data_IF_356895908352
#
_entry.id   IF_356895908352
#
_cell.length_a   1.000
_cell.length_b   1.000
_cell.length_c   1.000
_cell.angle_alpha   90.00
_cell.angle_beta   90.00
_cell.angle_gamma   90.00
#
_symmetry.space_group_name_H-M   'P 1'
#
loop_
_entity.id
_entity.type
_entity.pdbx_description
1 polymer ?
#
# COMPACT_ATOMS: atom_id res chain seq x y z
N UNK A 1 16.46 37.07 37.64
CA UNK A 1 17.39 35.79 38.00
C UNK A 1 16.33 34.85 38.72
N UNK A 2 16.24 33.60 37.96
CA UNK A 2 16.28 32.42 38.11
C UNK A 2 17.03 31.46 38.48
N UNK A 3 16.87 31.01 39.63
CA UNK A 3 17.75 29.81 39.96
C UNK A 3 17.77 28.77 39.19
N UNK A 4 18.42 28.53 38.12
CA UNK A 4 18.80 27.28 37.60
C UNK A 4 19.77 26.34 38.70
N UNK A 5 18.66 25.43 39.08
CA UNK A 5 19.15 24.59 40.03
C UNK A 5 19.99 23.32 39.26
N UNK A 6 21.58 23.69 39.26
CA UNK A 6 22.14 22.99 38.61
C UNK A 6 21.33 21.24 38.74
N UNK A 7 21.29 20.49 38.10
CA UNK A 7 21.43 18.90 38.29
C UNK A 7 22.90 18.29 38.40
N UNK A 8 22.31 17.55 39.67
CA UNK A 8 23.71 17.35 40.38
C UNK A 8 24.67 16.75 38.87
N UNK A 9 25.69 17.05 39.00
CA UNK A 9 26.91 16.09 38.41
C UNK A 9 27.13 14.35 38.83
N UNK A 10 26.85 13.64 37.97
CA UNK A 10 26.85 12.44 38.28
C UNK A 10 28.35 11.96 38.20
N UNK A 11 28.91 11.22 39.33
CA UNK A 11 29.99 10.91 39.69
C UNK A 11 29.86 9.24 39.66
N UNK A 12 30.56 8.51 39.06
CA UNK A 12 30.72 7.20 38.92
C UNK A 12 31.40 6.83 39.97
N UNK A 13 32.09 7.13 40.77
CA UNK A 13 33.26 6.86 41.57
C UNK A 13 32.48 6.92 42.71
N UNK A 14 31.95 8.31 43.35
CA UNK A 14 31.07 8.74 44.22
C UNK A 14 29.98 7.99 44.05
N UNK A 15 29.33 7.40 43.51
CA UNK A 15 27.85 6.57 43.55
C UNK A 15 28.13 5.20 43.48
N UNK A 16 29.50 4.81 43.43
CA UNK A 16 29.54 3.27 43.32
C UNK A 16 30.11 3.29 44.93
N UNK A 17 31.05 4.48 45.39
CA UNK A 17 31.51 4.55 46.72
C UNK A 17 30.39 3.86 47.97
N UNK A 18 29.37 5.66 46.87
CA UNK A 18 27.94 5.04 47.94
C UNK A 18 27.25 4.59 47.71
N UNK A 19 26.86 3.33 46.69
CA UNK A 19 26.33 2.08 46.87
C UNK A 19 26.69 0.92 48.11
N UNK A 20 28.00 1.14 47.99
CA UNK A 20 29.28 -0.25 48.68
C UNK A 20 29.09 0.33 50.30
N UNK A 21 29.09 1.87 50.29
CA UNK A 21 29.07 1.77 51.69
C UNK A 21 27.98 1.84 52.39
N UNK A 22 26.55 1.75 51.66
CA UNK A 22 25.15 1.64 52.25
C UNK A 22 25.30 -0.11 52.33
N UNK A 23 25.87 -0.89 51.50
CA UNK A 23 25.98 -2.36 51.48
C UNK A 23 26.45 -2.81 52.87
N UNK A 24 27.45 -1.86 52.58
CA UNK A 24 28.16 -2.61 54.54
C UNK A 24 27.52 -2.08 55.26
N UNK A 25 27.11 -1.22 55.48
CA UNK A 25 26.00 -0.73 56.88
C UNK A 25 25.18 -1.22 56.98
N UNK A 26 24.28 -1.78 55.77
CA UNK A 26 22.97 -2.78 55.82
C UNK A 26 23.49 -4.22 56.42
N UNK A 27 24.39 -4.73 55.87
CA UNK A 27 24.83 -5.70 56.30
C UNK A 27 25.82 -6.64 56.69
N UNK A 28 26.35 -5.98 58.17
CA UNK A 28 27.66 -5.85 59.02
C UNK A 28 27.55 -7.19 59.71
N UNK A 29 26.78 -7.74 59.72
CA UNK A 29 26.32 -8.99 60.74
C UNK A 29 26.08 -10.16 60.04
N UNK A 30 26.20 -10.37 58.61
CA UNK A 30 25.76 -11.38 57.92
C UNK A 30 27.46 -11.71 57.40
N UNK A 31 28.37 -11.94 57.55
CA UNK A 31 29.39 -12.52 57.33
C UNK A 31 30.20 -12.16 55.76
N UNK A 32 29.86 -10.64 55.08
CA UNK A 32 29.87 -10.66 53.96
C UNK A 32 31.24 -11.26 53.77
N UNK A 33 31.53 -11.70 52.77
CA UNK A 33 32.97 -11.84 52.66
C UNK A 33 33.30 -10.52 52.20
N UNK A 34 34.92 -10.06 53.03
CA UNK A 34 35.44 -9.03 52.53
C UNK A 34 36.01 -8.89 51.49
N UNK A 35 36.47 -9.71 51.22
CA UNK A 35 37.23 -10.35 49.55
C UNK A 35 36.12 -10.15 48.37
N UNK A 36 35.09 -10.59 48.72
CA UNK A 36 34.17 -10.71 47.71
C UNK A 36 33.27 -9.37 47.44
N UNK A 37 33.31 -8.57 48.49
CA UNK A 37 32.96 -7.37 48.50
C UNK A 37 33.70 -6.35 47.57
N UNK A 38 35.41 -6.39 48.31
CA UNK A 38 36.13 -5.54 47.66
C UNK A 38 36.47 -6.04 46.11
N UNK A 39 36.45 -7.04 45.95
CA UNK A 39 36.29 -7.61 44.45
C UNK A 39 35.02 -7.15 43.34
N UNK A 40 34.02 -7.28 44.19
CA UNK A 40 32.70 -6.45 43.38
C UNK A 40 33.36 -5.19 42.96
N UNK A 41 33.41 -4.33 44.24
CA UNK A 41 33.46 -2.87 44.22
C UNK A 41 34.91 -2.58 43.06
N UNK A 42 35.62 -3.22 42.87
CA UNK A 42 37.06 -3.04 42.23
C UNK A 42 36.44 -3.37 40.59
N UNK A 43 35.17 -4.45 40.30
CA UNK A 43 34.89 -4.66 39.28
C UNK A 43 33.58 -3.32 39.00
N UNK A 44 32.94 -2.98 40.13
CA UNK A 44 31.98 -1.80 39.57
C UNK A 44 33.09 -0.40 38.84
N UNK A 45 33.83 -0.18 39.88
CA UNK A 45 35.03 0.89 39.81
C UNK A 45 36.16 0.72 38.12
N UNK A 46 35.85 -0.40 37.82
CA UNK A 46 36.43 -0.83 36.34
C UNK A 46 35.23 -1.20 35.67
N UNK A 47 34.25 -0.77 35.90
CA UNK A 47 32.74 -0.90 34.83
C UNK A 47 32.66 -2.21 34.37
N UNK A 48 33.04 -3.42 35.04
CA UNK A 48 33.31 -4.73 34.11
C UNK A 48 31.76 -4.96 34.02
N UNK A 49 31.68 -5.63 32.77
CA UNK A 49 30.30 -6.23 32.44
C UNK A 49 29.78 -7.65 33.51
N UNK A 50 28.30 -7.17 34.13
CA UNK A 50 27.99 -7.74 34.54
C UNK A 50 28.06 -7.80 36.06
N UNK A 51 28.72 -7.01 36.48
CA UNK A 51 29.05 -6.51 38.01
C UNK A 51 27.75 -6.70 38.88
N UNK A 52 27.00 -5.52 38.00
CA UNK A 52 25.29 -5.21 38.60
C UNK A 52 24.44 -6.66 38.92
N UNK A 53 24.18 -7.34 37.81
CA UNK A 53 23.45 -8.55 38.38
C UNK A 53 24.44 -9.36 38.87
N UNK A 54 25.73 -9.50 39.42
CA UNK A 54 26.61 -9.96 40.38
C UNK A 54 25.97 -9.52 41.71
N UNK A 55 25.40 -7.88 41.50
CA UNK A 55 25.36 -7.27 43.13
C UNK A 55 23.97 -7.54 43.34
N UNK A 56 22.94 -7.54 42.37
CA UNK A 56 21.82 -7.12 42.61
C UNK A 56 21.18 -8.66 42.78
N UNK A 57 21.74 -9.99 42.77
CA UNK A 57 21.62 -11.43 42.83
C UNK A 57 22.18 -11.96 44.49
N UNK A 58 23.35 -11.08 44.62
CA UNK A 58 23.89 -10.82 46.15
C UNK A 58 22.72 -10.01 46.99
N UNK A 59 22.74 -8.88 46.66
CA UNK A 59 21.33 -8.23 47.29
C UNK A 59 19.49 -9.11 47.90
N UNK A 60 19.60 -9.76 46.63
CA UNK A 60 18.50 -10.72 46.77
C UNK A 60 19.02 -11.74 47.79
N UNK A 61 19.83 -12.16 48.00
CA UNK A 61 20.01 -13.87 48.23
C UNK A 61 19.93 -13.15 50.21
N UNK A 62 20.71 -11.74 50.15
CA UNK A 62 20.98 -11.16 51.60
C UNK A 62 19.61 -11.14 52.42
N UNK A 63 18.15 -10.60 51.10
CA UNK A 63 16.88 -10.53 51.70
C UNK A 63 16.37 -11.97 51.55
N UNK A 64 16.53 -12.71 50.60
CA UNK A 64 16.20 -14.19 50.94
C UNK A 64 17.17 -15.25 52.64
N UNK A 65 17.74 -14.36 52.81
CA UNK A 65 18.09 -15.78 54.16
C UNK A 65 17.68 -14.27 55.09
N UNK A 66 17.25 -13.25 55.11
CA UNK A 66 16.13 -12.49 56.09
C UNK A 66 17.74 -11.39 56.57
N UNK A 67 18.66 -11.07 56.13
CA UNK A 67 19.69 -10.58 56.33
C UNK A 67 19.26 -8.70 56.11
N UNK A 68 18.36 -8.58 54.92
CA UNK A 68 18.02 -7.44 54.56
C UNK A 68 16.30 -7.30 54.51
N UNK A 69 15.59 -6.38 55.06
CA UNK A 69 14.46 -5.90 54.57
C UNK A 69 14.16 -5.53 52.94
N UNK A 70 12.68 -6.03 52.54
CA UNK A 70 12.08 -5.78 51.55
C UNK A 70 12.35 -4.09 51.24
N UNK A 71 12.66 -3.76 52.02
CA UNK A 71 12.59 -1.98 52.00
C UNK A 71 14.03 -1.35 52.00
N UNK A 72 14.97 -1.78 52.24
CA UNK A 72 16.29 -1.92 52.46
C UNK A 72 16.80 -2.66 50.92
N UNK A 73 16.63 -3.77 50.42
CA UNK A 73 16.39 -4.09 49.42
C UNK A 73 16.00 -3.27 48.46
N UNK A 74 15.09 -2.20 48.58
CA UNK A 74 14.75 -1.62 47.29
C UNK A 74 15.31 0.22 46.65
N UNK A 75 15.64 0.43 48.30
CA UNK A 75 16.86 1.78 48.49
C UNK A 75 18.01 0.88 47.91
N UNK A 76 18.65 -0.01 47.95
CA UNK A 76 20.27 -0.45 47.51
C UNK A 76 19.66 -1.01 46.28
N UNK A 77 19.04 -1.60 45.31
CA UNK A 77 18.38 -1.34 44.40
C UNK A 77 18.39 -0.25 43.56
N UNK A 78 18.13 0.48 43.81
CA UNK A 78 17.80 2.02 43.38
C UNK A 78 19.14 2.96 43.58
N UNK A 79 19.90 2.44 43.99
CA UNK A 79 21.20 2.89 44.49
C UNK A 79 22.07 2.17 43.46
N UNK A 80 21.82 0.80 43.48
CA UNK A 80 22.56 0.15 42.15
C UNK A 80 22.34 0.72 40.79
N UNK A 81 20.72 0.91 40.62
CA UNK A 81 20.31 1.38 39.10
C UNK A 81 21.00 2.93 38.95
N UNK A 82 21.71 3.61 39.67
CA UNK A 82 22.12 5.01 39.63
C UNK A 82 23.67 4.53 39.12
N UNK A 83 24.31 3.01 39.42
CA UNK A 83 25.99 2.90 39.00
C UNK A 83 25.96 2.57 37.85
N UNK A 84 26.68 2.49 36.81
CA UNK A 84 27.26 2.26 35.56
C UNK A 84 27.88 1.24 35.02
N UNK A 85 27.51 0.27 34.06
CA UNK A 85 28.26 -1.10 33.66
C UNK A 85 28.49 -0.75 32.53
N UNK A 86 29.94 -1.68 31.85
CA UNK A 86 30.45 -1.68 30.60
C UNK A 86 29.53 -2.32 29.73
N UNK A 87 29.48 -1.39 28.20
CA UNK A 87 28.47 -2.18 27.38
C UNK A 87 27.25 -2.30 27.38
N UNK A 88 26.56 -1.45 26.57
CA UNK A 88 25.15 -0.96 26.27
C UNK A 88 24.83 -2.38 25.81
N UNK A 89 24.12 -3.28 26.62
CA UNK A 89 23.74 -4.55 25.95
C UNK A 89 23.09 -4.55 24.43
N UNK A 90 23.20 -5.95 24.15
CA UNK A 90 23.00 -5.65 22.42
C UNK A 90 21.24 -5.13 22.13
N UNK A 91 20.53 -5.49 23.14
CA UNK A 91 19.16 -5.17 23.39
C UNK A 91 19.31 -3.66 22.94
N UNK A 92 20.64 -2.94 23.61
CA UNK A 92 20.28 -1.50 23.34
C UNK A 92 20.17 -1.21 21.59
N UNK A 93 21.05 -1.86 20.87
CA UNK A 93 21.20 -1.73 19.44
C UNK A 93 19.81 -1.93 18.43
N UNK A 94 18.77 -3.47 19.46
CA UNK A 94 17.72 -3.80 18.44
C UNK A 94 16.81 -3.40 18.77
N UNK A 95 16.31 -2.42 19.96
CA UNK A 95 15.10 -1.64 19.88
C UNK A 95 15.01 -0.61 18.59
N UNK A 96 16.06 -0.25 18.41
CA UNK A 96 15.71 0.48 17.25
C UNK A 96 15.69 0.61 15.81
N UNK A 97 16.54 -0.49 15.65
CA UNK A 97 16.35 -0.93 14.46
C UNK A 97 14.87 -2.09 14.15
N UNK A 98 14.48 -2.52 15.54
CA UNK A 98 13.44 -2.77 15.28
C UNK A 98 11.71 -1.87 14.89
N UNK A 99 12.06 -0.80 15.58
CA UNK A 99 11.35 0.45 15.55
C UNK A 99 11.29 1.04 14.28
N UNK A 100 12.28 1.03 13.40
CA UNK A 100 13.21 1.39 12.29
C UNK A 100 12.50 0.71 11.30
N UNK A 101 12.41 -0.60 11.37
CA UNK A 101 11.77 -1.43 10.08
C UNK A 101 10.46 -1.36 10.30
N UNK A 102 9.28 -1.45 11.62
CA UNK A 102 8.03 -1.01 12.37
C UNK A 102 7.62 0.32 10.95
N UNK A 103 8.81 1.42 11.30
CA UNK A 103 8.64 2.80 11.06
C UNK A 103 8.47 2.48 9.44
N UNK A 104 9.41 2.43 8.92
CA UNK A 104 9.65 1.58 7.36
C UNK A 104 8.73 1.22 6.56
N UNK A 105 8.32 -0.15 7.28
CA UNK A 105 6.64 -0.77 6.87
C UNK A 105 5.80 0.13 6.95
N UNK A 106 5.37 0.89 7.87
CA UNK A 106 4.17 1.89 7.69
C UNK A 106 4.29 2.59 6.92
N UNK A 107 5.49 3.57 6.73
CA UNK A 107 5.74 4.73 5.73
C UNK A 107 5.27 3.96 4.39
N UNK A 108 5.87 2.58 3.84
CA UNK A 108 5.89 2.18 2.46
C UNK A 108 4.49 1.46 2.32
N UNK A 109 3.21 0.93 3.33
CA UNK A 109 2.35 1.03 3.29
C UNK A 109 1.54 2.12 2.87
N UNK A 110 1.91 3.71 3.44
CA UNK A 110 1.29 4.81 2.93
C UNK A 110 1.97 5.33 1.53
N UNK A 111 3.58 4.53 1.38
CA UNK A 111 3.94 4.78 -0.02
C UNK A 111 2.84 4.41 -1.63
N UNK A 112 2.22 3.14 -1.07
CA UNK A 112 1.33 2.45 -2.10
C UNK A 112 0.45 4.49 -2.58
N UNK A 113 0.49 5.35 -1.84
CA UNK A 113 -0.81 6.54 -1.60
C UNK A 113 -0.02 7.91 -2.33
N UNK A 114 0.29 8.00 -3.61
CA UNK A 114 1.45 9.04 -3.87
C UNK A 114 2.03 9.57 -3.43
N UNK A 115 3.67 9.74 -3.84
CA UNK A 115 4.65 10.67 -3.32
C UNK A 115 4.73 12.16 -3.19
N UNK A 116 4.72 12.05 -1.85
CA UNK A 116 5.02 13.80 -1.40
C UNK A 116 6.24 13.78 -1.14
N UNK A 117 7.22 14.43 -2.07
CA UNK A 117 8.35 14.53 -1.75
C UNK A 117 8.56 15.57 -0.23
N UNK A 118 7.93 16.66 -0.02
CA UNK A 118 7.89 17.04 1.32
C UNK A 118 7.77 16.75 2.27
N UNK A 119 6.20 15.48 3.06
CA UNK A 119 6.19 14.70 3.56
C UNK A 119 7.28 13.93 3.72
N UNK A 120 8.20 13.21 2.85
CA UNK A 120 8.75 12.02 2.76
C UNK A 120 10.43 12.95 3.45
N UNK A 121 10.49 13.98 3.10
CA UNK A 121 11.47 14.61 3.53
C UNK A 121 11.12 15.54 4.98
N UNK A 122 10.04 15.74 5.15
CA UNK A 122 9.37 16.03 7.05
C UNK A 122 9.89 14.40 7.78
N UNK A 123 9.51 13.38 7.09
CA UNK A 123 9.35 12.43 7.70
C UNK A 123 11.00 11.40 8.19
N UNK A 124 11.89 12.06 6.92
CA UNK A 124 13.77 11.78 7.06
C UNK A 124 13.95 12.76 8.34
N UNK A 125 13.46 13.76 8.27
CA UNK A 125 14.09 15.09 9.06
C UNK A 125 13.98 14.41 10.76
N UNK A 126 12.29 13.87 10.97
CA UNK A 126 12.09 13.55 12.27
C UNK A 126 12.98 11.87 12.58
N UNK A 127 13.06 11.40 11.43
CA UNK A 127 14.09 10.15 12.03
C UNK A 127 15.13 10.49 12.42
N UNK A 128 15.85 11.62 11.58
CA UNK A 128 17.11 11.62 12.16
C UNK A 128 17.35 12.38 13.34
N UNK A 129 16.34 13.52 13.84
CA UNK A 129 16.27 13.85 15.09
C UNK A 129 15.88 13.05 15.92
N UNK A 130 14.91 11.88 15.72
CA UNK A 130 14.67 10.90 16.69
C UNK A 130 15.75 9.76 17.14
N UNK A 131 16.93 9.50 16.20
CA UNK A 131 18.12 8.77 15.85
C UNK A 131 18.72 9.51 16.80
N UNK A 132 19.39 11.05 16.52
CA UNK A 132 19.94 11.95 17.48
C UNK A 132 19.43 11.96 18.76
N UNK A 133 18.26 12.42 19.48
CA UNK A 133 17.79 12.30 20.43
C UNK A 133 17.75 10.74 21.41
N UNK A 134 17.81 10.00 20.36
CA UNK A 134 18.06 8.69 21.28
C UNK A 134 19.35 8.26 21.79
N UNK A 135 20.81 8.40 21.04
CA UNK A 135 21.82 8.63 21.26
C UNK A 135 21.74 9.38 22.13
N UNK A 136 21.70 10.26 21.93
CA UNK A 136 22.00 11.50 23.18
C UNK A 136 21.20 10.93 24.97
N UNK A 137 20.27 10.29 24.89
CA UNK A 137 19.76 10.09 26.01
C UNK A 137 20.38 8.85 26.63
N UNK A 138 21.69 8.26 26.08
CA UNK A 138 22.07 7.13 26.66
C UNK A 138 23.19 7.52 27.87
N UNK A 139 22.89 6.93 29.12
CA UNK A 139 23.67 6.49 30.00
C UNK A 139 25.58 6.57 29.65
N UNK A 140 25.89 5.97 28.73
CA UNK A 140 27.18 5.99 28.70
C UNK A 140 27.51 6.69 27.67
N UNK A 141 27.11 7.68 26.83
CA UNK A 141 27.39 9.03 26.02
C UNK A 141 27.54 9.85 26.74
N UNK A 142 26.94 10.35 27.94
CA UNK A 142 27.19 11.59 29.33
C UNK A 142 28.71 11.88 29.46
N UNK A 143 28.70 12.70 29.70
CA UNK A 143 30.60 13.49 29.85
C UNK A 143 30.69 12.83 31.41
N UNK A 144 31.57 12.07 31.42
CA UNK A 144 32.19 12.02 32.84
C UNK A 144 32.19 10.28 32.88
N UNK A 145 31.54 9.17 32.05
CA UNK A 145 30.91 7.99 32.29
C UNK A 145 31.98 7.06 31.53
N UNK A 146 33.17 7.59 30.68
CA UNK A 146 34.38 6.72 30.51
C UNK A 146 35.57 8.00 30.30
N UNK A 147 36.64 7.46 31.11
CA UNK A 147 37.74 7.98 31.29
C UNK A 147 38.22 8.08 29.66
N UNK A 148 38.30 7.11 29.00
CA UNK A 148 38.50 6.96 27.67
C UNK A 148 37.79 7.33 26.33
N UNK A 149 36.69 7.79 26.74
CA UNK A 149 35.64 8.56 25.65
C UNK A 149 36.88 9.56 24.99
N UNK A 150 37.28 9.31 23.44
CA UNK A 150 37.51 10.40 22.89
C UNK A 150 36.93 11.05 22.85
N UNK A 151 37.25 12.94 22.66
CA UNK A 151 36.51 14.18 22.27
C UNK A 151 35.72 14.08 21.55
N UNK A 152 35.78 12.83 20.44
CA UNK A 152 35.30 12.76 19.16
C UNK A 152 34.15 11.42 18.73
N UNK A 153 34.04 10.76 19.92
CA UNK A 153 33.20 8.83 19.99
C UNK A 153 31.34 9.57 20.42
N UNK A 154 31.08 11.10 21.21
CA UNK A 154 29.67 11.22 20.95
C UNK A 154 29.52 12.04 19.46
N UNK A 155 30.22 12.35 18.80
CA UNK A 155 29.39 13.50 18.05
C UNK A 155 29.58 12.60 17.03
N UNK A 156 30.49 11.90 17.05
CA UNK A 156 31.08 10.34 15.87
C UNK A 156 29.50 9.34 15.99
N UNK A 157 28.89 8.96 17.51
CA UNK A 157 28.03 7.76 17.68
C UNK A 157 26.54 8.92 17.11
N UNK A 158 26.84 9.75 17.35
CA UNK A 158 24.89 10.64 17.89
C UNK A 158 25.08 10.81 15.69
N UNK A 159 26.25 11.42 15.30
CA UNK A 159 25.82 11.45 13.72
C UNK A 159 25.73 9.75 12.89
N UNK A 160 26.03 9.01 13.48
CA UNK A 160 26.13 7.54 12.83
C UNK A 160 24.62 7.36 13.41
N UNK A 161 24.04 7.59 14.41
CA UNK A 161 22.73 7.08 14.77
C UNK A 161 21.82 8.06 14.06
N UNK A 162 22.05 9.45 13.69
CA UNK A 162 21.13 10.09 12.84
C UNK A 162 21.03 9.95 11.35
N UNK A 163 22.34 9.58 10.85
CA UNK A 163 22.08 8.92 9.48
C UNK A 163 22.14 7.82 9.35
N UNK A 164 22.26 6.31 10.23
CA UNK A 164 22.07 4.97 9.61
C UNK A 164 20.23 4.48 10.01
N UNK A 165 19.82 5.43 10.75
CA UNK A 165 18.61 5.19 11.12
C UNK A 165 17.56 5.39 10.04
N UNK A 166 17.83 6.65 9.47
CA UNK A 166 17.09 7.12 8.34
C UNK A 166 17.76 6.23 6.68
N UNK A 167 18.86 6.05 6.94
CA UNK A 167 19.15 5.21 5.82
C UNK A 167 18.89 3.44 5.68
N UNK A 168 18.70 2.99 6.86
CA UNK A 168 18.45 1.54 6.73
C UNK A 168 16.79 1.85 7.04
N UNK A 169 15.54 2.81 7.30
CA UNK A 169 14.70 2.79 6.78
C UNK A 169 14.36 2.66 5.56
N UNK A 170 15.08 3.64 4.37
CA UNK A 170 14.93 4.14 3.22
C UNK A 170 15.44 2.55 2.27
N UNK A 171 16.51 1.41 2.99
CA UNK A 171 17.24 0.61 2.20
C UNK A 171 16.12 -0.34 2.70
N UNK A 172 15.70 -0.56 3.54
CA UNK A 172 14.24 -1.41 4.50
C UNK A 172 12.84 -1.49 3.17
N UNK A 173 12.66 -0.09 3.36
CA UNK A 173 11.34 0.11 2.65
C UNK A 173 11.64 -0.09 0.83
N UNK A 174 12.72 0.42 0.38
CA UNK A 174 13.29 -0.12 -1.21
C UNK A 174 13.32 -1.06 -1.62
N UNK A 175 13.96 -2.15 -0.62
CA UNK A 175 13.88 -3.82 -0.60
C UNK A 175 12.51 -4.86 -0.61
N UNK A 176 11.93 -3.96 0.48
CA UNK A 176 10.19 -4.31 0.83
C UNK A 176 9.66 -4.09 -0.49
N UNK A 177 9.65 -2.74 -0.78
CA UNK A 177 9.04 -2.45 -2.59
C UNK A 177 9.28 -2.85 -3.90
N UNK A 178 10.75 -3.68 -3.63
CA UNK A 178 11.29 -3.91 -5.23
C UNK A 178 11.03 -5.53 -4.71
N UNK A 179 10.77 -6.73 -3.49
CA UNK A 179 10.01 -7.35 -3.07
C UNK A 179 9.16 -7.30 -3.53
N UNK A 180 7.65 -6.81 -3.17
CA UNK A 180 6.41 -6.70 -3.48
C UNK A 180 6.11 -6.48 -4.86
N UNK A 181 6.68 -5.51 -5.65
CA UNK A 181 6.81 -5.36 -7.30
C UNK A 181 7.38 -6.55 -7.86
N UNK A 182 8.11 -6.88 -7.32
CA UNK A 182 8.84 -8.46 -8.35
C UNK A 182 7.60 -9.43 -7.94
N UNK A 183 7.21 -10.08 -6.71
CA UNK A 183 6.41 -10.70 -6.54
C UNK A 183 4.55 -10.66 -7.10
N UNK A 184 4.41 -9.30 -7.15
CA UNK A 184 3.04 -8.99 -7.92
C UNK A 184 3.13 -9.41 -9.56
N UNK A 185 4.44 -8.81 -10.28
CA UNK A 185 4.86 -8.74 -11.44
C UNK A 185 4.90 -10.68 -12.11
N UNK A 186 5.72 -11.36 -10.42
CA UNK A 186 5.41 -12.61 -10.70
C UNK A 186 4.09 -13.48 -10.78
N UNK A 187 3.20 -12.96 -9.88
CA UNK A 187 1.81 -13.71 -9.94
C UNK A 187 1.00 -13.48 -11.03
N UNK A 188 1.10 -11.68 -11.61
CA UNK A 188 0.37 -11.45 -12.70
C UNK A 188 0.95 -12.27 -13.74
N UNK A 189 2.53 -12.73 -13.78
CA UNK A 189 2.86 -13.51 -15.12
C UNK A 189 2.09 -14.93 -15.30
N UNK A 190 2.50 -15.38 -14.15
CA UNK A 190 1.56 -16.99 -14.05
C UNK A 190 0.32 -16.92 -14.05
N UNK A 191 -0.91 -15.52 -13.57
CA UNK A 191 -2.16 -15.74 -14.47
C UNK A 191 -2.06 -15.67 -15.78
N UNK A 192 -1.33 -14.49 -16.60
CA UNK A 192 -1.25 -14.37 -17.75
C UNK A 192 -1.00 -15.68 -18.73
N UNK A 193 -0.19 -16.28 -18.40
CA UNK A 193 0.75 -17.62 -19.09
C UNK A 193 -0.54 -18.91 -18.70
N UNK A 194 -1.39 -19.00 -17.60
CA UNK A 194 -2.50 -20.04 -17.46
C UNK A 194 -3.75 -19.39 -18.32
N UNK A 195 -4.00 -17.97 -18.34
CA UNK A 195 -5.53 -17.47 -19.03
C UNK A 195 -4.94 -17.46 -20.75
N UNK A 196 -3.49 -17.30 -21.19
CA UNK A 196 -3.24 -17.11 -22.52
C UNK A 196 -3.65 -19.12 -23.08
N UNK A 197 -3.82 -19.65 -22.33
CA UNK A 197 -3.86 -21.19 -23.03
C UNK A 197 -5.31 -21.58 -22.62
N UNK A 198 -5.73 -20.93 -21.52
CA UNK A 198 -7.56 -21.41 -21.41
C UNK A 198 -8.35 -21.22 -22.28
N UNK A 199 -8.72 -22.44 -23.08
CA UNK A 199 -9.53 -22.44 -24.41
C UNK A 199 -11.22 -21.07 -23.55
N UNK A 200 -11.55 -20.88 -22.37
CA UNK A 200 -12.46 -20.19 -22.21
C UNK A 200 -11.99 -18.39 -21.98
N UNK A 201 -10.50 -18.38 -21.74
CA UNK A 201 -10.02 -17.40 -21.42
C UNK A 201 -9.56 -16.69 -23.05
N UNK A 202 -8.53 -16.36 -23.00
CA UNK A 202 -7.99 -15.27 -24.12
C UNK A 202 -8.46 -16.22 -25.63
N UNK A 203 -7.84 -17.51 -25.66
CA UNK A 203 -8.45 -18.10 -27.04
C UNK A 203 -9.25 -17.36 -27.63
N UNK A 204 -10.72 -17.56 -26.50
CA UNK A 204 -11.28 -17.28 -26.67
C UNK A 204 -11.91 -15.89 -27.42
N UNK A 205 -11.71 -15.26 -26.68
CA UNK A 205 -11.58 -13.43 -27.49
C UNK A 205 -11.01 -13.27 -28.65
N UNK A 206 -9.81 -13.45 -28.84
CA UNK A 206 -9.19 -13.73 -29.82
C UNK A 206 -9.86 -14.55 -31.09
N UNK A 207 -10.55 -15.39 -31.16
CA UNK A 207 -11.14 -16.39 -32.10
C UNK A 207 -12.16 -15.35 -32.09
N UNK A 208 -12.93 -14.95 -31.11
CA UNK A 208 -14.30 -14.18 -31.58
C UNK A 208 -13.95 -13.04 -32.23
N UNK A 209 -13.13 -12.14 -31.45
CA UNK A 209 -12.33 -11.27 -32.51
C UNK A 209 -12.34 -11.37 -34.05
N UNK A 210 -11.63 -12.09 -34.28
CA UNK A 210 -11.13 -12.55 -35.73
C UNK A 210 -11.97 -12.91 -36.43
N UNK A 211 -13.00 -13.36 -35.82
CA UNK A 211 -13.90 -14.39 -36.60
C UNK A 211 -14.95 -13.16 -36.94
N UNK A 212 -15.59 -12.41 -35.98
CA UNK A 212 -17.16 -11.46 -36.02
C UNK A 212 -16.45 -10.20 -36.49
N UNK A 213 -15.22 -9.90 -36.20
CA UNK A 213 -15.49 -8.21 -36.53
C UNK A 213 -13.40 -7.62 -37.44
N UNK A 214 -12.68 -9.27 -37.67
CA UNK A 214 -11.58 -9.13 -38.72
C UNK A 214 -10.62 -8.02 -37.24
N UNK A 215 -10.68 -8.17 -36.09
CA UNK A 215 -9.86 -7.38 -35.10
C UNK A 215 -8.55 -8.93 -34.56
N UNK A 216 -7.39 -8.11 -34.53
CA UNK A 216 -6.44 -8.73 -34.09
C UNK A 216 -6.63 -8.40 -32.45
N UNK A 217 -6.65 -8.97 -31.72
CA UNK A 217 -6.49 -9.20 -30.21
C UNK A 217 -5.16 -10.00 -29.65
N UNK A 218 -4.46 -8.99 -28.76
CA UNK A 218 -2.76 -9.51 -27.94
C UNK A 218 -3.70 -9.27 -26.58
N UNK A 219 -2.10 -9.96 -25.98
CA UNK A 219 -2.90 -10.38 -24.34
C UNK A 219 -1.20 -9.70 -24.07
N UNK A 220 -1.90 -8.11 -23.20
CA UNK A 220 -0.36 -7.54 -23.10
C UNK A 220 -0.23 -8.18 -21.77
N UNK A 221 1.75 -7.68 -21.14
CA UNK A 221 2.61 -8.26 -20.42
C UNK A 221 2.68 -7.44 -19.28
N UNK A 222 3.80 -7.45 -18.59
CA UNK A 222 3.88 -6.45 -16.90
C UNK A 222 4.39 -5.51 -18.03
N UNK A 223 4.55 -5.23 -18.79
CA UNK A 223 5.48 -3.40 -19.28
C UNK A 223 4.19 -2.57 -19.52
N UNK A 224 2.74 -3.36 -19.59
CA UNK A 224 1.92 -2.53 -20.40
C UNK A 224 0.91 -2.08 -19.19
N UNK A 225 0.25 -3.01 -18.28
CA UNK A 225 -0.51 -2.33 -17.39
C UNK A 225 -0.68 -3.57 -16.14
N UNK A 226 0.18 -4.28 -16.13
CA UNK A 226 0.35 -5.28 -14.67
C UNK A 226 -0.30 -4.47 -13.74
N UNK A 227 0.40 -3.26 -13.41
CA UNK A 227 0.04 -2.73 -11.44
C UNK A 227 -1.29 -2.55 -11.89
N UNK A 228 -2.07 -1.71 -13.25
CA UNK A 228 -3.55 -1.49 -12.60
C UNK A 228 -4.44 -2.98 -12.79
N UNK A 229 -4.22 -3.59 -12.93
CA UNK A 229 -4.90 -4.61 -13.69
C UNK A 229 -4.71 -5.79 -11.98
N UNK A 230 -3.89 -5.78 -11.80
CA UNK A 230 -3.51 -6.60 -10.10
C UNK A 230 -3.65 -5.79 -8.83
N UNK A 231 -2.96 -4.85 -8.51
CA UNK A 231 -3.20 -3.79 -7.65
C UNK A 231 -4.44 -3.08 -7.62
N UNK A 232 -5.64 -3.40 -6.47
CA UNK A 232 -6.31 -2.81 -6.39
C UNK A 232 -6.02 -1.50 -6.09
N UNK A 233 -6.27 -0.52 -6.86
CA UNK A 233 -5.86 0.96 -6.76
C UNK A 233 -7.05 1.65 -7.16
N UNK A 234 -7.35 2.87 -6.51
CA UNK A 234 -8.45 3.42 -6.26
C UNK A 234 -8.59 4.07 -7.97
N UNK A 235 -9.62 3.80 -8.70
CA UNK A 235 -9.88 3.94 -10.25
C UNK A 235 -9.09 3.16 -11.47
N UNK A 236 -8.42 2.19 -10.55
CA UNK A 236 -7.45 1.23 -11.66
C UNK A 236 -8.80 0.05 -11.92
N UNK A 237 -8.63 -0.17 -13.51
CA UNK A 237 -9.70 -1.51 -13.97
C UNK A 237 -8.89 -2.87 -13.66
N UNK A 238 -9.79 -3.67 -12.88
CA UNK A 238 -9.03 -5.14 -12.64
C UNK A 238 -9.14 -5.66 -14.68
N UNK A 239 -9.51 -5.20 -15.81
CA UNK A 239 -9.19 -5.37 -17.12
C UNK A 239 -9.35 -3.97 -17.78
N UNK A 240 -8.18 -3.78 -18.88
CA UNK A 240 -8.32 -3.07 -19.29
C UNK A 240 -7.97 -3.37 -20.95
N UNK A 241 -8.73 -2.57 -21.75
CA UNK A 241 -7.87 -2.76 -23.32
C UNK A 241 -7.65 -1.67 -23.97
N UNK A 242 -6.52 -1.71 -24.31
CA UNK A 242 -5.36 -0.72 -24.85
C UNK A 242 -5.32 -0.60 -26.40
N UNK A 243 -5.94 0.38 -27.59
CA UNK A 243 -5.51 0.94 -28.60
C UNK A 243 -4.19 0.98 -29.51
N UNK A 244 -3.79 -0.20 -29.78
CA UNK A 244 -2.76 -0.39 -30.32
C UNK A 244 -2.57 -0.33 -32.43
N UNK A 245 -1.58 0.29 -33.36
CA UNK A 245 -1.95 0.29 -34.78
C UNK A 245 -1.47 -1.41 -35.00
N UNK A 246 -3.55 -1.66 -35.37
CA UNK A 246 -3.29 -2.09 -35.96
C UNK A 246 -4.15 -3.55 -35.17
N UNK A 247 -4.17 -3.30 -33.62
CA UNK A 247 -4.75 -4.70 -32.99
C UNK A 247 -5.27 -4.35 -31.75
N UNK A 248 -6.10 -4.72 -30.60
CA UNK A 248 -6.53 -4.07 -29.57
C UNK A 248 -5.91 -5.30 -29.01
N UNK A 249 -5.32 -4.23 -27.34
CA UNK A 249 -4.54 -5.18 -25.76
C UNK A 249 -5.45 -5.52 -25.07
N UNK A 250 -5.09 -6.90 -24.73
CA UNK A 250 -6.23 -7.30 -23.52
C UNK A 250 -5.42 -6.93 -22.70
N UNK A 251 -5.23 -6.19 -21.35
CA UNK A 251 -4.62 -6.83 -19.89
C UNK A 251 -5.84 -7.08 -18.76
N UNK A 252 -5.77 -8.31 -18.02
CA UNK A 252 -6.52 -8.55 -17.64
C UNK A 252 -5.85 -9.70 -16.13
N UNK A 253 -6.32 -9.07 -15.44
CA UNK A 253 -6.23 -11.03 -14.27
C UNK A 253 -7.19 -11.13 -14.25
N UNK A 254 -7.52 -12.25 -13.70
CA UNK A 254 -8.54 -13.37 -13.57
C UNK A 254 -8.74 -13.51 -11.91
N UNK A 255 -7.87 -13.36 -11.19
CA UNK A 255 -8.15 -13.50 -9.96
C UNK A 255 -9.13 -11.96 -9.32
N UNK A 256 -8.55 -10.87 -9.96
CA UNK A 256 -8.83 -9.96 -9.81
C UNK A 256 -10.69 -9.52 -10.41
N UNK A 257 -10.58 -10.29 -11.52
CA UNK A 257 -11.63 -10.00 -12.03
C UNK A 257 -12.36 -10.47 -10.98
N UNK A 258 -12.66 -11.59 -10.75
CA UNK A 258 -13.20 -12.63 -9.99
C UNK A 258 -13.18 -12.10 -8.44
N UNK A 259 -12.65 -11.49 -8.01
CA UNK A 259 -12.59 -10.86 -6.31
C UNK A 259 -13.16 -9.81 -5.98
N UNK A 260 -12.41 -8.18 -7.16
CA UNK A 260 -13.11 -6.98 -6.98
C UNK A 260 -14.52 -6.87 -8.10
N UNK A 261 -14.58 -7.90 -9.37
CA UNK A 261 -15.92 -8.29 -10.13
C UNK A 261 -16.73 -9.22 -9.68
N UNK A 262 -16.73 -9.53 -8.30
CA UNK A 262 -17.76 -10.84 -8.16
C UNK A 262 -18.53 -10.65 -8.65
N UNK A 263 -19.39 -11.63 -9.39
CA UNK A 263 -21.02 -11.54 -9.40
C UNK A 263 -21.72 -11.25 -8.05
N UNK A 264 -22.91 -11.07 -8.06
CA UNK A 264 -23.48 -10.96 -6.76
C UNK A 264 -24.44 -12.19 -6.85
N UNK A 265 -23.87 -13.56 -6.09
CA UNK A 265 -24.90 -14.51 -5.97
C UNK A 265 -23.69 -16.22 -6.50
N UNK A 266 -24.53 -16.68 -7.28
CA UNK A 266 -24.00 -18.11 -7.67
C UNK A 266 -24.50 -18.25 -9.21
N UNK A 267 -24.18 -16.75 -9.91
CA UNK A 267 -24.06 -16.55 -11.44
C UNK A 267 -22.42 -17.77 -11.79
N UNK A 268 -22.44 -18.04 -13.00
CA UNK A 268 -21.47 -18.97 -14.24
C UNK A 268 -20.33 -18.01 -13.90
N UNK A 269 -19.00 -18.11 -13.05
CA UNK A 269 -17.70 -17.29 -13.34
C UNK A 269 -16.83 -17.19 -14.56
N UNK A 270 -17.48 -18.13 -15.39
CA UNK A 270 -16.47 -18.47 -16.72
C UNK A 270 -17.35 -17.49 -17.61
N UNK A 271 -18.34 -17.41 -17.69
CA UNK A 271 -19.72 -16.64 -18.55
C UNK A 271 -19.22 -15.34 -17.46
N UNK A 272 -19.31 -14.93 -16.67
CA UNK A 272 -19.11 -13.56 -16.02
C UNK A 272 -17.34 -13.04 -16.48
N UNK A 273 -16.39 -13.87 -16.71
CA UNK A 273 -15.10 -13.41 -17.40
C UNK A 273 -15.14 -12.85 -18.58
N UNK A 274 -15.55 -13.74 -19.24
CA UNK A 274 -16.14 -13.56 -20.53
C UNK A 274 -17.17 -12.51 -20.93
N UNK A 275 -18.28 -11.91 -19.68
CA UNK A 275 -18.87 -10.52 -20.32
C UNK A 275 -17.65 -9.45 -19.94
N UNK A 276 -16.85 -9.86 -19.09
CA UNK A 276 -15.54 -8.73 -19.46
C UNK A 276 -14.78 -8.61 -20.29
N UNK A 277 -14.43 -9.64 -20.75
CA UNK A 277 -13.68 -9.38 -22.16
C UNK A 277 -14.51 -8.90 -22.83
N UNK A 278 -15.91 -9.34 -23.46
CA UNK A 278 -16.56 -8.56 -24.43
C UNK A 278 -16.99 -7.47 -23.59
N UNK A 279 -16.98 -6.55 -22.68
CA UNK A 279 -16.96 -5.21 -22.06
C UNK A 279 -15.82 -4.58 -22.65
N UNK A 280 -14.53 -4.87 -21.99
CA UNK A 280 -13.39 -4.32 -22.48
C UNK A 280 -13.25 -4.45 -24.26
N UNK A 281 -13.28 -5.49 -24.51
CA UNK A 281 -13.15 -5.71 -26.52
C UNK A 281 -14.36 -4.48 -26.96
N UNK A 282 -15.21 -4.34 -26.00
CA UNK A 282 -16.97 -3.09 -26.60
C UNK A 282 -15.89 -1.81 -26.63
N UNK A 283 -15.00 -1.46 -26.45
CA UNK A 283 -14.47 -0.03 -25.41
C UNK A 283 -13.05 0.34 -27.19
N UNK A 284 -12.28 -1.32 -27.38
CA UNK A 284 -11.85 -1.34 -28.41
C UNK A 284 -12.68 -1.00 -29.98
N UNK A 285 -13.62 -1.82 -30.39
CA UNK A 285 -14.01 -1.29 -31.32
C UNK A 285 -14.87 0.12 -31.57
N UNK A 286 -15.43 0.67 -30.43
CA UNK A 286 -15.98 1.84 -30.27
C UNK A 286 -14.23 2.99 -30.50
N UNK A 287 -13.00 3.04 -29.84
CA UNK A 287 -12.23 3.72 -30.43
C UNK A 287 -11.94 3.39 -31.64
N UNK A 288 -11.73 2.21 -32.14
CA UNK A 288 -11.08 1.70 -33.61
C UNK A 288 -11.74 2.39 -34.55
N UNK A 289 -13.21 2.52 -34.49
CA UNK A 289 -14.30 3.17 -35.91
C UNK A 289 -13.76 4.81 -35.72
N UNK A 290 -13.28 5.43 -34.39
CA UNK A 290 -12.50 6.53 -34.81
C UNK A 290 -11.54 7.14 -35.10
N UNK A 291 -10.29 6.21 -35.11
CA UNK A 291 -9.16 5.95 -35.43
C UNK A 291 -9.10 6.15 -37.72
N UNK A 292 -8.16 7.59 -37.72
CA UNK A 292 -8.07 7.45 -39.41
C UNK A 292 -7.18 6.35 -39.71
N UNK A 293 -7.67 6.01 -41.49
CA UNK A 293 -6.97 4.98 -42.01
C UNK A 293 -5.81 5.73 -42.56
N UNK A 294 -4.87 4.69 -42.69
CA UNK A 294 -3.24 5.52 -43.04
C UNK A 294 -3.47 6.07 -44.79
N UNK A 295 -3.00 7.54 -44.18
CA UNK A 295 -3.50 8.30 -45.26
C UNK A 295 -4.82 9.18 -45.23
N UNK A 296 -5.65 9.25 -43.71
CA UNK A 296 -6.53 10.19 -43.64
C UNK A 296 -6.42 10.75 -42.30
N UNK A 297 -6.82 11.99 -42.47
CA UNK A 297 -6.22 13.18 -41.29
C UNK A 297 -7.75 13.33 -40.25
N UNK A 298 -9.47 13.11 -40.99
CA UNK A 298 -10.08 13.27 -40.09
C UNK A 298 -10.85 11.88 -39.11
N UNK A 299 -10.18 12.45 -37.83
CA UNK A 299 -10.88 11.71 -36.87
C UNK A 299 -12.39 11.51 -36.59
N UNK A 300 -12.86 10.62 -36.30
CA UNK A 300 -14.63 10.70 -36.37
C UNK A 300 -14.76 10.40 -34.70
N UNK A 301 -15.82 10.57 -34.81
CA UNK A 301 -16.56 11.00 -32.95
C UNK A 301 -17.52 10.27 -32.94
N UNK A 302 -17.64 8.43 -33.35
CA UNK A 302 -18.63 7.96 -32.91
C UNK A 302 -18.64 7.88 -31.29
N UNK A 303 -17.59 7.31 -30.87
CA UNK A 303 -17.20 7.14 -29.24
C UNK A 303 -17.39 8.67 -28.37
N UNK A 304 -17.32 9.43 -29.11
CA UNK A 304 -17.77 10.77 -28.27
C UNK A 304 -19.08 10.93 -27.74
N UNK A 305 -19.27 11.25 -26.83
CA UNK A 305 -20.37 11.50 -26.38
C UNK A 305 -21.39 12.54 -27.02
N UNK A 306 -22.59 12.58 -27.78
CA UNK A 306 -22.84 13.71 -28.57
C UNK A 306 -22.76 15.12 -28.22
N UNK A 307 -22.48 15.04 -26.68
CA UNK A 307 -22.60 16.85 -26.45
C UNK A 307 -21.38 17.07 -26.46
N UNK A 308 -20.22 16.41 -26.62
CA UNK A 308 -18.35 17.02 -26.63
C UNK A 308 -17.87 16.63 -28.31
N UNK A 309 -18.47 15.93 -29.31
CA UNK A 309 -18.46 15.82 -30.53
C UNK A 309 -18.34 16.94 -30.88
N UNK A 310 -19.16 18.04 -30.85
CA UNK A 310 -19.08 19.34 -31.54
C UNK A 310 -17.71 20.03 -31.97
N UNK A 311 -16.83 20.07 -30.81
CA UNK A 311 -15.90 20.31 -31.12
C UNK A 311 -14.54 19.69 -31.79
N UNK A 312 -14.49 18.39 -32.16
CA UNK A 312 -13.72 17.58 -31.99
C UNK A 312 -13.38 17.82 -33.78
N UNK A 313 -12.17 18.60 -34.19
CA UNK A 313 -11.64 18.98 -35.46
C UNK A 313 -10.48 17.93 -35.76
N UNK A 314 -9.98 17.67 -34.68
CA UNK A 314 -8.34 16.78 -34.87
C UNK A 314 -8.16 15.90 -33.87
N UNK A 315 -7.49 15.05 -33.51
CA UNK A 315 -6.48 14.33 -32.50
C UNK A 315 -6.33 14.70 -31.37
N UNK A 316 -6.10 16.11 -31.76
CA UNK A 316 -5.69 16.61 -29.59
C UNK A 316 -6.89 17.08 -29.00
N UNK A 317 -7.75 17.30 -29.87
CA UNK A 317 -9.32 17.93 -29.59
C UNK A 317 -10.30 16.68 -29.40
N UNK A 318 -9.96 15.23 -29.94
CA UNK A 318 -10.64 14.51 -29.66
C UNK A 318 -9.77 13.56 -28.69
N UNK A 319 -8.59 13.67 -28.20
CA UNK A 319 -7.68 12.78 -27.31
C UNK A 319 -8.45 13.92 -25.53
N UNK A 320 -9.11 14.95 -26.09
CA UNK A 320 -9.30 16.33 -24.49
C UNK A 320 -10.96 15.50 -24.51
N UNK A 321 -11.80 15.64 -25.86
CA UNK A 321 -13.19 14.92 -25.40
C UNK A 321 -13.14 13.76 -25.12
N UNK A 322 -12.18 12.55 -25.14
CA UNK A 322 -12.43 11.53 -24.58
C UNK A 322 -12.43 11.48 -22.96
N UNK A 323 -11.48 12.62 -22.26
CA UNK A 323 -11.32 12.63 -20.90
C UNK A 323 -12.64 13.38 -20.35
N UNK A 324 -13.78 13.75 -20.91
CA UNK A 324 -14.80 14.50 -20.56
C UNK A 324 -15.99 13.44 -19.95
N UNK A 325 -15.92 13.43 -18.91
CA UNK A 325 -16.75 12.63 -18.21
C UNK A 325 -18.50 11.97 -18.68
N UNK A 326 -18.96 12.96 -19.60
CA UNK A 326 -19.69 12.81 -20.30
C UNK A 326 -19.13 11.63 -21.67
N UNK A 327 -18.21 11.83 -22.05
CA UNK A 327 -17.39 10.86 -22.80
C UNK A 327 -17.41 9.63 -22.13
N UNK A 328 -16.76 9.16 -21.42
CA UNK A 328 -16.24 8.02 -20.66
C UNK A 328 -17.86 7.22 -20.50
N UNK A 329 -18.68 7.87 -19.99
CA UNK A 329 -19.81 7.00 -19.87
C UNK A 329 -20.65 6.89 -20.78
N UNK A 330 -20.31 7.57 -21.64
CA UNK A 330 -20.96 7.11 -22.72
C UNK A 330 -19.79 5.99 -23.70
N UNK A 331 -18.65 5.57 -23.62
CA UNK A 331 -18.08 4.47 -23.85
C UNK A 331 -18.69 3.37 -22.65
N UNK A 332 -18.82 3.53 -21.65
CA UNK A 332 -19.10 2.35 -20.69
C UNK A 332 -20.55 2.36 -20.93
N UNK A 333 -21.55 2.71 -20.83
CA UNK A 333 -22.82 2.32 -21.88
C UNK A 333 -22.96 1.81 -22.88
N UNK A 334 -21.63 1.67 -24.10
CA UNK A 334 -21.55 0.92 -25.16
C UNK A 334 -21.10 -0.84 -24.64
N UNK A 335 -20.23 -0.47 -24.19
CA UNK A 335 -19.27 -1.72 -23.68
C UNK A 335 -19.94 -2.56 -22.51
N UNK A 336 -20.11 -2.08 -21.54
CA UNK A 336 -21.76 -3.04 -20.90
C UNK A 336 -22.88 -3.32 -21.86
N UNK A 337 -23.63 -2.21 -22.03
CA UNK A 337 -24.57 -2.88 -23.43
C UNK A 337 -24.12 -3.85 -24.55
N UNK A 338 -22.92 -4.09 -24.73
CA UNK A 338 -22.35 -4.77 -25.12
C UNK A 338 -22.28 -6.19 -24.42
N UNK A 339 -21.59 -6.19 -23.60
CA UNK A 339 -21.75 -7.41 -22.71
C UNK A 339 -23.11 -8.55 -22.12
N UNK A 340 -23.61 -7.15 -21.99
CA UNK A 340 -25.13 -7.89 -21.77
C UNK A 340 -25.88 -8.28 -23.09
N UNK A 341 -25.60 -7.80 -24.20
CA UNK A 341 -26.31 -8.36 -25.59
C UNK A 341 -25.40 -10.08 -25.60
N UNK A 342 -24.11 -9.94 -25.33
CA UNK A 342 -23.55 -11.15 -25.85
C UNK A 342 -24.32 -12.23 -25.05
N UNK A 343 -24.07 -12.01 -23.74
CA UNK A 343 -24.91 -13.15 -22.64
C UNK A 343 -26.25 -13.63 -23.29
N UNK A 344 -27.10 -12.79 -23.42
CA UNK A 344 -28.39 -12.94 -23.96
C UNK A 344 -28.17 -13.59 -25.33
N UNK A 345 -27.50 -13.67 -26.00
CA UNK A 345 -27.04 -14.28 -27.35
C UNK A 345 -26.74 -15.64 -26.81
N UNK A 346 -25.89 -15.97 -26.09
CA UNK A 346 -24.86 -17.16 -26.19
C UNK A 346 -25.47 -17.86 -24.76
N UNK A 347 -25.80 -17.17 -23.82
CA UNK A 347 -26.04 -18.03 -22.23
C UNK A 347 -27.40 -17.10 -21.72
N UNK A 348 -28.96 -17.26 -22.89
CA UNK A 348 -29.93 -16.99 -21.99
C UNK A 348 -30.58 -17.04 -20.73
N UNK A 349 -29.97 -18.41 -20.80
CA UNK A 349 -30.56 -18.90 -19.57
C UNK A 349 -30.10 -18.22 -18.00
N UNK A 350 -28.96 -17.65 -18.11
CA UNK A 350 -28.10 -17.03 -17.35
C UNK A 350 -28.02 -15.85 -17.04
N UNK A 351 -28.34 -15.08 -18.53
CA UNK A 351 -28.38 -13.66 -19.04
C UNK A 351 -28.65 -12.50 -17.84
N UNK A 352 -29.95 -13.05 -17.46
CA UNK A 352 -30.87 -11.85 -16.44
C UNK A 352 -30.11 -11.87 -15.25
N UNK A 353 -29.47 -12.96 -14.32
CA UNK A 353 -28.80 -12.84 -13.13
C UNK A 353 -27.38 -12.56 -13.66
N UNK A 354 -26.65 -12.86 -14.63
CA UNK A 354 -25.56 -12.02 -15.04
C UNK A 354 -25.57 -10.64 -15.11
N UNK A 355 -26.51 -9.86 -15.82
CA UNK A 355 -27.08 -8.54 -15.82
C UNK A 355 -27.09 -7.42 -14.79
N UNK A 356 -27.97 -8.69 -13.42
CA UNK A 356 -28.68 -8.15 -12.85
C UNK A 356 -26.78 -7.81 -11.59
N UNK A 357 -26.22 -9.04 -11.89
CA UNK A 357 -24.97 -8.35 -10.78
C UNK A 357 -24.14 -7.05 -11.49
N UNK A 358 -23.48 -7.07 -12.70
CA UNK A 358 -23.70 -6.18 -13.76
C UNK A 358 -24.33 -4.57 -13.03
N UNK A 359 -25.31 -4.96 -12.82
CA UNK A 359 -25.88 -3.03 -12.88
C UNK A 359 -26.02 -3.37 -11.23
N UNK A 360 -26.11 -4.76 -10.36
CA UNK A 360 -26.11 -3.91 -8.82
C UNK A 360 -24.23 -2.86 -8.79
N UNK A 361 -23.25 -3.65 -9.52
CA UNK A 361 -22.14 -3.62 -9.01
C UNK A 361 -21.50 -2.09 -10.06
N UNK A 362 -22.29 -1.79 -10.90
CA UNK A 362 -22.40 -0.02 -11.86
C UNK A 362 -23.35 0.75 -10.51
N UNK A 363 -24.50 0.59 -9.84
CA UNK A 363 -25.04 1.07 -8.84
C UNK A 363 -23.98 0.88 -7.26
N UNK A 364 -23.14 0.56 -7.29
CA UNK A 364 -22.18 0.38 -5.69
C UNK A 364 -21.11 1.35 -6.45
N UNK A 365 -20.36 1.39 -7.49
CA UNK A 365 -19.87 2.28 -8.22
C UNK A 365 -19.80 3.81 -8.23
N UNK A 366 -21.30 3.95 -8.51
CA UNK A 366 -21.91 5.40 -8.89
C UNK A 366 -21.95 6.78 -7.82
N UNK A 367 -22.03 5.87 -6.94
CA UNK A 367 -21.81 6.40 -5.41
C UNK A 367 -20.43 7.32 -5.51
N UNK A 368 -19.58 6.92 -6.03
CA UNK A 368 -18.29 8.08 -5.74
C UNK A 368 -17.61 7.79 -7.54
N UNK A 369 -18.41 7.17 -8.66
CA UNK A 369 -17.62 7.21 -9.95
C UNK A 369 -19.02 6.97 -10.89
N UNK A 370 -19.30 8.33 -11.22
CA UNK A 370 -20.50 8.69 -12.09
C UNK A 370 -20.47 8.62 -13.25
N UNK A 371 -18.94 8.17 -13.94
CA UNK A 371 -18.74 7.66 -14.99
C UNK A 371 -19.14 6.23 -15.69
N UNK A 372 -19.20 5.47 -14.73
CA UNK A 372 -19.58 4.17 -14.42
C UNK A 372 -20.87 3.90 -14.31
N UNK A 373 -22.01 4.78 -14.27
CA UNK A 373 -23.30 4.61 -13.69
C UNK A 373 -24.13 4.54 -14.95
N UNK A 374 -24.06 3.57 -15.72
CA UNK A 374 -24.77 2.70 -16.80
C UNK A 374 -25.71 1.48 -16.66
N UNK A 375 -26.51 1.90 -15.46
CA UNK A 375 -27.38 1.11 -14.81
C UNK A 375 -28.59 1.15 -15.74
N UNK A 376 -29.10 2.48 -16.53
CA UNK A 376 -30.04 2.87 -17.39
C UNK A 376 -29.78 2.16 -18.88
N UNK A 377 -28.81 2.43 -19.09
CA UNK A 377 -28.17 1.00 -20.46
C UNK A 377 -28.38 -0.34 -20.44
N UNK A 378 -27.92 -0.94 -18.99
CA UNK A 378 -28.19 -2.20 -18.83
C UNK A 378 -29.50 -2.56 -18.65
N UNK A 379 -31.07 -2.23 -18.13
CA UNK A 379 -31.44 -1.92 -17.92
C UNK A 379 -32.52 -2.00 -19.26
N UNK A 380 -32.18 -1.07 -20.25
CA UNK A 380 -33.07 -1.21 -21.63
C UNK A 380 -32.42 -2.01 -22.80
N UNK A 381 -30.99 -2.55 -22.27
CA UNK A 381 -30.24 -3.98 -23.14
C UNK A 381 -30.98 -5.05 -22.67
N UNK A 382 -31.48 -5.22 -21.47
CA UNK A 382 -32.04 -6.67 -21.55
C UNK A 382 -33.40 -6.62 -21.80
N UNK A 383 -33.95 -5.48 -22.22
CA UNK A 383 -35.51 -5.33 -22.41
C UNK A 383 -35.31 -4.96 -23.80
N UNK A 384 -34.39 -4.81 -24.56
CA UNK A 384 -34.40 -4.70 -26.14
C UNK A 384 -34.74 -6.20 -26.74
N UNK A 385 -34.79 -6.07 -28.43
CA UNK A 385 -34.59 -7.20 -28.75
C UNK A 385 -33.14 -7.79 -28.88
N UNK A 386 -32.72 -9.37 -28.37
CA UNK A 386 -31.49 -9.90 -28.51
C UNK A 386 -31.19 -9.83 -29.73
N UNK A 387 -29.85 -9.23 -29.87
CA UNK A 387 -29.32 -9.40 -30.94
C UNK A 387 -29.23 -10.51 -32.04
N UNK A 388 -29.13 -10.96 -33.70
CA UNK A 388 -29.33 -11.73 -34.37
C UNK A 388 -28.36 -12.36 -34.56
N UNK A 389 -26.90 -12.01 -34.31
CA UNK A 389 -25.73 -12.92 -34.44
C UNK A 389 -24.33 -12.17 -33.26
N UNK A 390 -23.55 -12.85 -33.38
CA UNK A 390 -22.40 -12.14 -32.67
C UNK A 390 -21.26 -11.28 -33.36
N UNK A 391 -22.26 -11.38 -34.77
CA UNK A 391 -21.09 -10.63 -35.42
C UNK A 391 -21.87 -8.89 -35.92
N UNK A 392 -23.46 -9.03 -35.54
CA UNK A 392 -24.09 -7.66 -35.35
C UNK A 392 -24.07 -7.26 -34.00
N UNK A 393 -23.87 -8.13 -32.61
CA UNK A 393 -23.63 -7.33 -31.58
C UNK A 393 -22.85 -6.01 -31.30
N UNK A 394 -22.25 -5.43 -31.85
CA UNK A 394 -21.67 -3.68 -32.23
C UNK A 394 -22.59 -3.09 -32.18
N UNK A 395 -23.37 -3.32 -33.66
CA UNK A 395 -24.14 -2.37 -34.39
C UNK A 395 -25.59 -2.87 -33.63
N UNK A 396 -25.58 -3.33 -32.71
CA UNK A 396 -26.79 -3.41 -32.22
C UNK A 396 -26.68 -3.19 -30.76
N UNK A 397 -25.42 -3.34 -29.69
CA UNK A 397 -25.34 -2.36 -28.85
C UNK A 397 -24.82 -0.83 -29.20
N UNK A 398 -24.60 -0.60 -30.23
CA UNK A 398 -24.35 1.16 -30.49
C UNK A 398 -25.74 1.98 -30.71
N UNK A 399 -26.17 0.74 -31.60
CA UNK A 399 -27.82 1.34 -31.08
C UNK A 399 -28.77 1.57 -30.42
N UNK A 400 -28.69 0.56 -29.12
CA UNK A 400 -29.40 0.03 -28.02
C UNK A 400 -28.35 1.83 -27.04
N UNK A 401 -27.52 1.74 -27.52
CA UNK A 401 -27.14 2.99 -26.88
C UNK A 401 -27.67 4.32 -27.30
N UNK A 402 -27.82 4.49 -28.11
CA UNK A 402 -28.25 5.48 -29.04
C UNK A 402 -29.57 6.21 -28.87
N UNK A 403 -30.60 5.17 -28.89
CA UNK A 403 -32.34 5.23 -28.57
C UNK A 403 -32.30 5.48 -26.86
N UNK A 404 -31.23 4.96 -26.00
CA UNK A 404 -31.60 5.30 -24.82
C UNK A 404 -32.15 6.49 -24.33
N UNK A 405 -33.18 6.52 -23.49
CA UNK A 405 -33.69 8.06 -23.01
C UNK A 405 -32.67 7.79 -21.50
N UNK A 406 -31.51 7.52 -21.87
CA UNK A 406 -30.79 7.32 -20.23
C UNK A 406 -29.82 8.92 -20.12
N UNK A 407 -29.90 9.71 -19.14
CA UNK A 407 -29.22 10.45 -19.14
C UNK A 407 -27.54 10.81 -18.59
N UNK A 408 -26.79 11.44 -19.93
CA UNK A 408 -25.91 11.70 -19.58
C UNK A 408 -25.59 12.98 -18.67
N UNK A 409 -25.18 13.09 -17.57
CA UNK A 409 -25.00 13.76 -16.50
C UNK A 409 -23.46 14.05 -16.87
N UNK A 410 -23.37 15.24 -16.58
CA UNK A 410 -22.22 15.99 -16.15
C UNK A 410 -22.35 16.46 -14.49
N UNK A 411 -21.01 15.20 -14.17
CA UNK A 411 -20.88 15.32 -12.63
C UNK A 411 -20.65 16.64 -12.38
N UNK A 412 -21.90 17.39 -11.14
CA UNK A 412 -21.34 18.56 -10.23
C UNK A 412 -19.72 19.02 -10.00
N UNK A 413 -18.86 19.62 -10.15
CA UNK A 413 -17.58 19.55 -10.09
C UNK A 413 -17.98 19.28 -8.10
N UNK A 414 -17.49 18.52 -8.12
CA UNK A 414 -17.21 17.75 -6.61
C UNK A 414 -15.91 18.24 -5.84
N UNK A 415 -15.87 19.74 -5.17
CA UNK A 415 -14.96 20.43 -4.87
C UNK A 415 -14.14 19.16 -3.86
N UNK A 416 -12.94 19.89 -3.72
CA UNK A 416 -11.69 19.06 -3.42
C UNK A 416 -12.00 18.67 -2.17
N UNK A 417 -13.14 18.85 -1.05
CA UNK A 417 -13.31 18.11 -0.09
C UNK A 417 -14.13 17.34 0.07
N UNK A 418 -14.72 16.93 -1.28
CA UNK A 418 -15.73 15.81 -1.12
C UNK A 418 -15.39 14.80 -1.81
N UNK A 419 -14.35 15.00 -3.03
CA UNK A 419 -13.31 14.11 -3.25
C UNK A 419 -12.51 13.46 -2.47
N UNK A 420 -12.06 14.61 -1.34
CA UNK A 420 -11.20 13.59 -0.49
C UNK A 420 -12.08 12.97 0.59
N UNK A 421 -13.42 12.60 1.08
CA UNK A 421 -14.43 12.93 1.79
C UNK A 421 -14.31 11.10 1.46
N UNK A 422 -14.66 10.54 -0.05
CA UNK A 422 -15.13 9.82 -0.86
C UNK A 422 -13.95 8.62 -0.62
N UNK A 423 -12.56 9.22 -1.18
CA UNK A 423 -11.56 9.11 -1.10
C UNK A 423 -11.26 8.35 0.73
N UNK A 424 -11.00 8.67 1.76
CA UNK A 424 -11.58 8.45 3.25
C UNK A 424 -11.83 7.27 3.61
N UNK A 425 -13.30 7.87 2.84
CA UNK A 425 -14.71 6.48 3.14
C UNK A 425 -14.22 5.17 2.47
N UNK A 426 -13.43 5.16 1.10
CA UNK A 426 -13.21 3.86 0.51
C UNK A 426 -12.02 2.98 1.44
N UNK A 427 -11.37 3.75 1.62
CA UNK A 427 -10.17 3.54 3.21
C UNK A 427 -10.75 2.47 4.25
N UNK A 428 -11.85 3.09 4.83
CA UNK A 428 -12.58 2.65 5.71
C UNK A 428 -12.87 1.04 5.17
N UNK A 429 -13.64 1.21 4.11
CA UNK A 429 -14.35 0.02 3.33
C UNK A 429 -13.42 -1.36 3.38
N UNK A 430 -11.98 -1.24 3.26
CA UNK A 430 -11.01 -2.32 2.99
C UNK A 430 -10.25 -3.11 4.29
N UNK A 431 -11.23 -2.54 5.47
CA UNK A 431 -10.87 -3.76 6.49
C UNK A 431 -11.89 -4.71 7.38
N UNK A 432 -12.97 -4.93 5.86
CA UNK A 432 -13.50 -5.46 6.64
C UNK A 432 -13.59 -6.94 5.66
#
# INVERSE_FOLDING_TARGET
MALRGKTPRYNHEESVNALFDKISTAAPAAGVDAAWLDAAKQAAMRKSSGWKATVDAFLRGLTGAGHLSGVELGELQASLAQCTDSGAPWSEFVYPMAWTACVAVVTLACRAISVDWWLAAALLGVMAAAGALWTKDRAWLKPGNSAKQARWDRPFVTAAGALLVPVITVLIALGAGFGTQSLSIYRFNVDRSAFAVDPQGFPFLRAFARKNFDVDVVLGDATDSWASTTVNLPSASVASMSLSPGYCELSMYRDNVLRSFEPAGKQNQVLWVQGVMMHEFGHCLDGLRDLPSFGQHAVKVYSIAPSDAKGVSDLQTYLAATEEDSTKIWREALADTFAVGYWRLVAPGDAAGLAASLRQRRSNAAHGDSTHATMCWIDQAMQAPVPVSEKDLFTWADHQRSVASCAISKPSKAGALTKLKAYLSRLTIANN
#
